data_IF_822145960643
#
_entry.id   IF_822145960643
#
_cell.length_a   1.000
_cell.length_b   1.000
_cell.length_c   1.000
_cell.angle_alpha   90.00
_cell.angle_beta   90.00
_cell.angle_gamma   90.00
#
_symmetry.space_group_name_H-M   'P 1'
#
loop_
_entity.id
_entity.type
_entity.pdbx_description
1 polymer ?
#
# COMPACT_ATOMS: atom_id res chain seq x y z
N UNK A 1 16.92 0.99 -9.07
CA UNK A 1 16.12 0.65 -10.18
C UNK A 1 15.05 -0.82 -10.30
N UNK A 2 15.76 -1.76 -8.91
CA UNK A 2 15.11 -3.15 -8.93
C UNK A 2 13.28 -2.53 -8.12
N UNK A 3 12.97 -0.95 -7.67
CA UNK A 3 11.73 -0.85 -6.88
C UNK A 3 10.66 -0.12 -8.25
N UNK A 4 11.52 -0.26 -9.32
CA UNK A 4 10.67 1.13 -10.71
C UNK A 4 10.41 -0.54 -11.24
N UNK A 5 11.11 -1.37 -11.54
CA UNK A 5 11.14 -3.26 -11.95
C UNK A 5 9.76 -3.97 -11.18
N UNK A 6 10.24 -3.90 -9.87
CA UNK A 6 8.81 -4.56 -9.36
C UNK A 6 7.39 -3.76 -9.27
N UNK A 7 7.26 -2.46 -9.01
CA UNK A 7 5.89 -1.80 -8.77
C UNK A 7 5.58 -1.32 -10.19
N UNK A 8 6.37 -0.64 -10.94
CA UNK A 8 5.65 -0.66 -12.23
C UNK A 8 5.91 -0.99 -13.56
N UNK A 9 6.63 -1.84 -13.77
CA UNK A 9 7.02 -2.67 -14.70
C UNK A 9 6.25 -4.43 -14.39
N UNK A 10 6.45 -4.88 -12.92
CA UNK A 10 5.29 -5.61 -12.50
C UNK A 10 4.17 -5.73 -12.69
N UNK A 11 3.85 -4.57 -12.14
CA UNK A 11 2.49 -3.85 -11.97
C UNK A 11 1.69 -3.80 -13.46
N UNK A 12 2.13 -3.67 -14.73
CA UNK A 12 1.93 -3.59 -15.63
C UNK A 12 1.78 -4.57 -16.41
N UNK A 13 3.06 -5.61 -16.44
CA UNK A 13 2.72 -7.04 -16.56
C UNK A 13 1.97 -8.03 -15.89
N UNK A 14 1.51 -7.70 -14.59
CA UNK A 14 0.23 -8.34 -14.32
C UNK A 14 -1.15 -7.59 -14.67
N UNK A 15 -1.01 -6.33 -15.02
CA UNK A 15 -2.44 -6.09 -15.17
C UNK A 15 -2.83 -6.44 -17.07
N UNK A 16 -2.21 -6.72 -17.93
CA UNK A 16 -1.94 -6.89 -19.14
C UNK A 16 -2.37 -8.51 -18.78
N UNK A 17 -1.43 -9.44 -18.28
CA UNK A 17 -1.96 -10.70 -17.88
C UNK A 17 -3.23 -11.06 -17.62
N UNK A 18 -4.16 -10.19 -16.80
CA UNK A 18 -5.08 -10.41 -16.30
C UNK A 18 -6.46 -9.64 -17.29
N UNK A 19 -5.74 -9.06 -18.13
CA UNK A 19 -6.59 -8.68 -19.45
C UNK A 19 -7.14 -9.55 -20.22
N UNK A 20 -5.69 -10.02 -20.70
CA UNK A 20 -5.10 -10.91 -21.81
C UNK A 20 -5.76 -12.68 -21.41
N UNK A 21 -6.23 -12.67 -19.89
CA UNK A 21 -7.18 -13.84 -19.45
C UNK A 21 -8.56 -13.43 -19.14
N UNK A 22 -9.25 -12.29 -19.01
CA UNK A 22 -10.55 -12.13 -18.67
C UNK A 22 -10.72 -12.18 -16.87
N UNK A 23 -9.76 -12.01 -16.21
CA UNK A 23 -9.53 -11.59 -14.89
C UNK A 23 -10.85 -10.34 -14.67
N UNK A 24 -11.56 -10.70 -13.59
CA UNK A 24 -12.89 -9.97 -13.67
C UNK A 24 -12.28 -8.53 -12.73
N UNK A 25 -11.27 -8.82 -11.66
CA UNK A 25 -10.58 -7.82 -11.01
C UNK A 25 -9.40 -7.73 -10.45
N UNK A 26 -8.98 -6.61 -10.70
CA UNK A 26 -7.10 -6.47 -10.15
C UNK A 26 -7.44 -6.09 -9.51
N UNK A 27 -6.67 -5.65 -8.17
CA UNK A 27 -6.38 -4.78 -6.95
C UNK A 27 -5.25 -4.52 -6.57
N UNK A 28 -4.64 -3.33 -7.16
CA UNK A 28 -3.43 -3.15 -7.64
C UNK A 28 -2.69 -2.66 -5.67
N UNK A 29 -1.58 -3.09 -4.64
CA UNK A 29 -1.85 -2.74 -3.48
C UNK A 29 -0.70 -1.34 -3.62
N UNK A 30 -1.37 -0.23 -3.17
CA UNK A 30 -0.44 0.97 -2.87
C UNK A 30 -0.48 1.35 -1.62
N UNK A 31 0.12 2.30 -0.95
CA UNK A 31 0.42 3.36 0.32
C UNK A 31 0.00 4.61 -0.02
N UNK A 32 0.22 4.86 1.67
CA UNK A 32 -0.16 6.27 1.74
C UNK A 32 0.61 7.64 1.39
N UNK A 33 2.43 7.09 1.38
CA UNK A 33 3.37 7.48 0.65
C UNK A 33 2.93 7.86 -0.70
N UNK A 34 2.32 7.30 -1.35
CA UNK A 34 2.18 7.26 -2.78
C UNK A 34 1.50 8.67 -3.26
N UNK A 35 0.93 9.52 -1.91
CA UNK A 35 -0.08 10.57 -2.18
C UNK A 35 0.77 11.85 -2.35
N UNK A 36 1.80 11.49 -1.50
CA UNK A 36 3.12 12.69 -1.48
C UNK A 36 4.35 12.42 -1.68
N UNK A 37 4.56 11.64 -2.76
CA UNK A 37 5.50 10.90 -2.40
C UNK A 37 7.25 11.63 -2.51
N UNK A 38 8.10 11.87 -1.21
CA UNK A 38 9.26 11.80 -1.36
C UNK A 38 10.60 10.97 -1.35
N UNK A 39 9.99 10.16 -1.78
CA UNK A 39 10.84 8.73 -1.76
C UNK A 39 10.85 7.76 -2.51
N UNK A 40 11.63 7.16 -2.86
CA UNK A 40 11.80 6.24 -4.64
C UNK A 40 10.43 5.27 -4.39
N UNK A 41 10.10 4.59 -2.91
CA UNK A 41 9.11 3.41 -3.31
C UNK A 41 7.75 4.40 -3.13
N UNK A 42 7.63 5.70 -2.43
CA UNK A 42 6.24 6.32 -2.85
C UNK A 42 5.89 6.87 -3.89
N UNK A 43 7.48 7.44 -4.54
CA UNK A 43 7.36 7.88 -6.00
C UNK A 43 6.94 6.42 -6.95
N UNK A 44 7.59 5.11 -6.69
CA UNK A 44 7.26 4.09 -7.62
C UNK A 44 6.01 3.29 -7.56
N UNK A 45 5.31 3.43 -6.26
CA UNK A 45 3.98 3.42 -6.23
C UNK A 45 3.01 4.11 -6.39
N UNK A 46 3.25 6.09 -6.79
CA UNK A 46 2.48 6.60 -7.22
C UNK A 46 2.66 6.15 -8.97
N UNK A 47 3.90 6.11 -9.57
CA UNK A 47 3.66 5.75 -10.70
C UNK A 47 2.91 4.48 -11.43
N UNK A 48 2.59 3.36 -9.98
CA UNK A 48 2.41 1.99 -10.37
C UNK A 48 0.80 2.17 -10.61
N UNK A 49 0.03 3.53 -9.92
CA UNK A 49 -1.27 3.77 -9.56
C UNK A 49 -1.72 4.69 -11.30
N UNK A 50 -0.90 5.19 -11.41
CA UNK A 50 -0.61 6.02 -12.59
C UNK A 50 -0.80 4.90 -13.97
N UNK A 51 -0.22 3.80 -14.15
CA UNK A 51 -0.44 2.59 -15.06
C UNK A 51 -1.72 2.05 -14.40
N UNK A 52 -2.09 1.97 -13.55
CA UNK A 52 -3.51 1.29 -13.37
C UNK A 52 -4.60 2.12 -13.46
N UNK A 53 -4.53 3.19 -13.64
CA UNK A 53 -5.70 4.39 -13.34
C UNK A 53 -5.47 4.06 -15.53
N UNK A 54 -4.31 4.20 -16.21
CA UNK A 54 -4.21 4.13 -17.95
C UNK A 54 -4.99 3.52 -18.35
N UNK A 55 -5.14 1.54 -17.53
CA UNK A 55 -5.32 0.74 -18.28
C UNK A 55 -6.95 1.07 -18.00
N UNK A 56 -7.55 1.72 -16.59
CA UNK A 56 -8.86 1.86 -16.03
C UNK A 56 -9.47 2.17 -17.14
N UNK A 57 -9.20 3.57 -17.78
CA UNK A 57 -9.32 4.83 -19.11
C UNK A 57 -10.17 3.72 -19.87
N UNK A 58 -9.24 2.78 -20.66
CA UNK A 58 -9.39 2.10 -21.64
C UNK A 58 -10.29 1.07 -21.36
N UNK A 59 -10.94 0.51 -20.14
CA UNK A 59 -11.54 -0.37 -20.12
C UNK A 59 -13.12 -0.43 -19.57
N UNK A 60 -13.66 -0.93 -20.19
CA UNK A 60 -15.70 -0.77 -19.60
C UNK A 60 -15.94 -1.40 -18.35
N UNK A 61 -16.38 -1.04 -17.55
CA UNK A 61 -16.99 -2.18 -16.26
C UNK A 61 -17.47 -3.86 -16.65
N UNK A 62 -17.46 -4.01 -17.55
CA UNK A 62 -17.67 -5.25 -18.30
C UNK A 62 -17.02 -6.26 -18.55
N UNK A 63 -15.82 -5.47 -18.76
CA UNK A 63 -14.24 -6.09 -18.68
C UNK A 63 -13.61 -6.28 -16.79
N UNK A 64 -11.94 -6.30 -17.33
CA UNK A 64 -11.34 -6.08 -15.99
C UNK A 64 -11.16 -5.08 -15.42
N UNK A 65 -11.88 -4.80 -14.30
CA UNK A 65 -12.26 -3.83 -13.23
C UNK A 65 -10.57 -3.72 -12.64
N UNK A 66 -10.15 -2.82 -12.40
CA UNK A 66 -8.51 -2.71 -12.28
C UNK A 66 -8.96 -1.20 -11.26
N UNK A 67 -8.36 -1.82 -9.86
CA UNK A 67 -8.51 -0.41 -8.97
C UNK A 67 -7.87 -0.76 -7.68
N UNK A 68 -7.18 0.19 -6.77
CA UNK A 68 -6.00 0.43 -6.39
C UNK A 68 -6.40 0.81 -4.66
N UNK A 69 -5.96 0.39 -3.82
CA UNK A 69 -5.73 0.36 -2.07
C UNK A 69 -4.55 1.43 -1.75
N UNK A 70 -5.11 1.74 -0.90
CA UNK A 70 -3.80 2.51 0.18
C UNK A 70 -3.94 2.90 0.78
N UNK A 71 -3.03 1.88 2.40
CA UNK A 71 -3.05 1.81 2.92
C UNK A 71 -1.68 2.22 4.36
N UNK A 72 -1.86 2.73 5.13
CA UNK A 72 -0.37 2.88 5.83
C UNK A 72 0.61 1.68 6.61
N UNK A 73 0.98 2.22 7.61
CA UNK A 73 1.79 1.14 8.33
C UNK A 73 1.43 -0.14 9.02
N UNK A 74 1.42 -1.06 8.47
CA UNK A 74 0.68 -2.38 8.82
C UNK A 74 1.95 -2.71 10.06
N UNK A 75 0.79 -2.82 11.17
CA UNK A 75 1.54 -2.92 12.77
C UNK A 75 2.02 -4.32 12.54
N UNK A 76 3.25 -4.62 13.59
CA UNK A 76 4.41 -5.87 13.15
C UNK A 76 4.51 -6.59 12.28
N UNK A 77 4.35 -5.45 11.40
CA UNK A 77 5.13 -6.17 9.62
C UNK A 77 6.49 -6.32 9.62
N UNK A 78 7.00 -6.85 9.03
CA UNK A 78 8.71 -7.56 9.20
C UNK A 78 9.62 -6.29 8.82
N UNK A 79 10.02 -6.11 9.62
CA UNK A 79 11.41 -4.62 9.68
C UNK A 79 11.00 -3.24 10.50
N UNK A 80 9.27 -3.04 10.30
CA UNK A 80 8.70 -2.33 10.97
C UNK A 80 9.20 -1.86 12.43
N UNK A 81 8.86 -0.98 12.65
CA UNK A 81 9.17 -0.35 14.08
C UNK A 81 8.80 -1.05 15.63
N UNK A 82 7.92 -1.58 15.24
CA UNK A 82 6.87 -2.02 16.69
C UNK A 82 8.05 -3.24 17.23
N UNK A 83 8.45 -4.43 15.94
CA UNK A 83 8.85 -5.61 16.58
C UNK A 83 10.42 -5.26 16.77
N UNK A 84 10.74 -3.81 16.07
CA UNK A 84 12.06 -3.65 16.58
C UNK A 84 11.69 -3.05 18.24
N UNK A 85 11.39 -1.99 18.52
CA UNK A 85 10.90 -2.06 20.18
C UNK A 85 10.85 -3.19 20.66
N UNK A 86 10.15 -3.71 20.98
CA UNK A 86 10.09 -5.31 21.45
C UNK A 86 11.05 -5.86 21.48
N UNK A 87 11.95 -6.34 20.14
CA UNK A 87 13.28 -6.61 20.87
C UNK A 87 14.43 -6.14 21.35
N UNK A 88 14.13 -4.98 20.98
CA UNK A 88 14.91 -3.89 22.29
C UNK A 88 14.64 -4.27 23.91
N UNK A 89 13.69 -3.90 24.02
CA UNK A 89 13.20 -4.43 25.16
C UNK A 89 13.24 -5.60 25.85
N UNK A 90 13.26 -6.61 25.35
CA UNK A 90 13.67 -8.17 25.42
C UNK A 90 15.05 -7.75 25.69
N UNK A 91 15.57 -7.64 24.75
CA UNK A 91 17.14 -7.58 24.99
C UNK A 91 17.64 -6.72 26.20
N UNK A 92 16.57 -6.22 26.48
CA UNK A 92 17.51 -4.73 27.88
C UNK A 92 18.30 -3.55 27.35
N UNK A 93 17.76 -3.50 25.49
CA UNK A 93 18.62 -2.39 25.13
C UNK A 93 17.84 -0.93 25.52
N UNK A 94 18.26 0.06 25.25
CA UNK A 94 17.28 1.27 25.54
C UNK A 94 16.51 1.43 23.94
N UNK A 95 15.23 2.24 23.41
CA UNK A 95 14.70 1.79 23.11
C UNK A 95 14.95 3.31 21.81
N UNK A 96 15.36 3.19 20.78
CA UNK A 96 16.15 3.91 19.63
C UNK A 96 15.13 4.94 18.90
N UNK A 97 14.77 6.05 18.94
CA UNK A 97 13.97 6.24 18.24
C UNK A 97 14.71 7.16 17.36
N UNK A 98 14.53 7.60 16.37
CA UNK A 98 15.03 8.58 15.07
C UNK A 98 14.85 10.05 15.15
N UNK A 99 13.60 10.16 15.16
CA UNK A 99 12.47 11.36 15.23
C UNK A 99 11.43 11.31 15.81
N UNK A 100 11.26 11.92 17.20
CA UNK A 100 9.95 11.96 18.02
C UNK A 100 8.72 11.97 17.66
N UNK A 101 8.70 13.33 16.91
CA UNK A 101 7.93 14.22 16.27
C UNK A 101 7.15 13.56 15.24
N UNK A 102 7.53 12.55 14.70
CA UNK A 102 7.46 11.49 13.26
C UNK A 102 6.14 10.87 13.30
N UNK A 103 5.27 11.07 12.58
CA UNK A 103 3.76 10.62 12.77
C UNK A 103 3.32 9.27 11.46
N UNK A 104 2.86 8.57 12.04
CA UNK A 104 2.66 7.34 11.20
C UNK A 104 1.13 7.04 11.62
N UNK A 105 0.34 6.55 10.06
CA UNK A 105 -0.88 5.78 10.16
C UNK A 105 -0.48 4.35 10.79
N UNK A 106 -1.63 4.21 11.13
CA UNK A 106 -1.39 2.67 11.95
C UNK A 106 -2.85 1.84 11.79
N UNK A 107 -2.44 0.58 11.29
CA UNK A 107 -3.07 -0.25 10.57
C UNK A 107 -3.17 -1.50 11.45
N UNK A 108 -4.35 -2.34 11.77
CA UNK A 108 -4.10 -3.98 12.05
C UNK A 108 -4.46 -4.83 10.99
N UNK A 109 -3.40 -6.16 10.56
CA UNK A 109 -3.24 -6.48 9.61
C UNK A 109 -4.49 -6.73 9.11
N UNK A 110 -5.36 -7.35 10.11
CA UNK A 110 -6.78 -7.61 9.36
C UNK A 110 -7.72 -6.34 9.06
N UNK A 111 -7.37 -4.76 9.37
CA UNK A 111 -7.81 -4.12 8.78
C UNK A 111 -7.36 -3.98 6.80
N UNK A 112 -6.10 -4.17 6.92
CA UNK A 112 -5.68 -3.53 5.45
C UNK A 112 -6.38 -5.24 4.33
N UNK A 113 -6.46 -6.37 5.33
CA UNK A 113 -7.42 -7.10 4.37
C UNK A 113 -8.57 -7.01 4.00
N UNK A 114 -9.09 -6.41 5.43
CA UNK A 114 -10.89 -5.81 5.15
C UNK A 114 -10.72 -4.88 3.58
N UNK A 115 -9.89 -3.76 4.05
CA UNK A 115 -9.52 -2.99 2.94
C UNK A 115 -9.82 -3.68 1.27
N UNK A 116 -8.58 -4.59 1.36
CA UNK A 116 -9.07 -4.90 -0.09
C UNK A 116 -10.03 -5.74 -0.56
N UNK A 117 -10.55 -6.84 0.25
CA UNK A 117 -11.79 -7.28 0.24
C UNK A 117 -12.84 -6.35 -0.28
N UNK A 118 -12.91 -5.55 0.78
CA UNK A 118 -13.74 -4.33 0.00
C UNK A 118 -13.76 -3.71 -1.73
N UNK A 119 -12.23 -3.53 -1.82
CA UNK A 119 -11.90 -3.43 -3.01
C UNK A 119 -12.74 -4.40 -4.42
N UNK A 120 -12.35 -5.45 -3.92
CA UNK A 120 -12.57 -6.79 -4.70
C UNK A 120 -13.74 -6.41 -4.54
N UNK A 121 -15.08 -6.12 -3.78
CA UNK A 121 -16.60 -6.47 -3.99
C UNK A 121 -17.09 -4.97 -4.21
N UNK A 122 -16.70 -4.00 -4.05
CA UNK A 122 -17.20 -2.89 -4.66
C UNK A 122 -16.56 -2.24 -5.36
N UNK A 123 -15.40 -2.40 -5.97
CA UNK A 123 -14.43 -1.44 -7.21
C UNK A 123 -15.26 -1.07 -8.62
N UNK A 124 -15.09 0.09 -8.73
CA UNK A 124 -15.26 0.14 -10.21
C UNK A 124 -14.05 0.75 -10.91
N UNK A 125 -13.94 0.93 -12.14
CA UNK A 125 -12.98 1.22 -12.82
C UNK A 125 -12.24 2.83 -12.35
N UNK A 126 -10.79 2.46 -12.09
CA UNK A 126 -10.15 3.49 -11.63
C UNK A 126 -10.10 4.19 -10.15
N UNK A 127 -11.00 3.19 -9.09
CA UNK A 127 -11.21 3.86 -7.94
C UNK A 127 -9.71 2.88 -7.06
N UNK A 128 -9.50 4.13 -6.01
CA UNK A 128 -9.07 4.07 -5.37
C UNK A 128 -9.36 4.12 -3.47
N UNK A 129 -9.30 3.41 -3.30
CA UNK A 129 -9.69 3.19 -1.84
C UNK A 129 -8.60 3.20 -0.37
N UNK A 130 -9.18 4.34 0.32
CA UNK A 130 -8.12 4.29 1.46
C UNK A 130 -9.16 4.42 2.55
N UNK A 131 -8.44 3.66 3.84
CA UNK A 131 -9.62 3.38 5.04
C UNK A 131 -9.07 5.20 5.80
N UNK A 132 -9.81 5.60 6.59
CA UNK A 132 -9.35 6.22 7.49
C UNK A 132 -8.36 5.78 8.92
N UNK A 133 -7.09 5.68 9.03
CA UNK A 133 -6.52 5.32 10.21
C UNK A 133 -6.10 6.60 11.09
N UNK A 134 -6.15 6.11 12.21
CA UNK A 134 -5.32 6.57 14.01
C UNK A 134 -4.08 6.76 13.05
N UNK A 135 -3.40 8.67 13.52
CA UNK A 135 -2.16 8.22 13.57
C UNK A 135 -1.48 8.63 14.77
N UNK A 136 -0.33 8.22 14.85
CA UNK A 136 0.22 8.66 16.43
C UNK A 136 1.69 8.91 15.80
N UNK A 137 2.14 9.70 16.85
CA UNK A 137 3.91 9.94 16.91
C UNK A 137 4.59 8.99 17.05
N UNK A 138 6.04 8.57 16.77
CA UNK A 138 6.62 7.38 17.38
C UNK A 138 7.05 7.60 18.62
N UNK A 139 7.39 8.85 19.25
CA UNK A 139 7.24 8.87 20.63
C UNK A 139 6.15 8.32 21.26
N UNK A 140 5.02 8.11 21.02
CA UNK A 140 3.89 7.78 21.55
C UNK A 140 3.99 6.19 21.44
N UNK A 141 4.25 5.81 20.34
CA UNK A 141 4.47 4.37 20.10
C UNK A 141 5.68 3.82 20.74
N UNK A 142 6.66 3.97 21.42
CA UNK A 142 7.34 3.90 22.25
C UNK A 142 7.47 3.54 23.83
#
# INVERSE_FOLDING_TARGET
MQTVLTNVQGSDNVIKAAIANDVKKVVCLSTDKAVYPINAMGISKAMMEKVAQSYARQLTDKETVISCVRYGNVMYSRGSVIPRFIQQIKSGKTITITEPTMTRFLMALSESVDLVEHAFENACQGDIFVKKAPACTVEVLA
#
